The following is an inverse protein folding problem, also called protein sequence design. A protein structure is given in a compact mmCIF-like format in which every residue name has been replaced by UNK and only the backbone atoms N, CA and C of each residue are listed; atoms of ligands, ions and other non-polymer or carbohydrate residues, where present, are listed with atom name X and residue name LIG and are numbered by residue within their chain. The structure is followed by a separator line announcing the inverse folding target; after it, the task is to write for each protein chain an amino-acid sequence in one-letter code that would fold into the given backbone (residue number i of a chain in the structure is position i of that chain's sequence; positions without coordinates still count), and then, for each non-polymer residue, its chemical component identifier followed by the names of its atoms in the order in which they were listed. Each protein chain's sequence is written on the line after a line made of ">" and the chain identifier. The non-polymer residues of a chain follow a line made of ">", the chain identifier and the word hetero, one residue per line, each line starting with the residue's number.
data_IF_303829642991
#
_entry.id   IF_303829642991
#
_cell.length_a   1.000
_cell.length_b   1.000
_cell.length_c   1.000
_cell.angle_alpha   90.00
_cell.angle_beta   90.00
_cell.angle_gamma   90.00
#
_symmetry.space_group_name_H-M   'P 1'
#
loop_
_entity.id
_entity.type
_entity.pdbx_description
1 polymer ?
#
# COMPACT_ATOMS: atom_id res chain seq x y z
N UNK A 1 -19.29 3.54 27.63
CA UNK A 1 -18.53 3.36 26.71
C UNK A 1 -19.26 2.62 25.61
N UNK A 2 -19.11 3.25 24.36
CA UNK A 2 -19.83 2.60 23.38
C UNK A 2 -19.24 1.25 23.44
N UNK A 3 -20.06 0.34 22.84
CA UNK A 3 -19.68 -1.18 22.55
C UNK A 3 -19.33 -1.28 20.99
N UNK A 4 -17.99 -1.69 21.19
CA UNK A 4 -17.18 -2.11 19.63
C UNK A 4 -18.39 -2.96 18.77
N UNK A 5 -18.68 -2.73 18.00
CA UNK A 5 -19.24 -3.95 16.55
C UNK A 5 -18.45 -4.38 16.58
N UNK A 6 -18.37 -5.59 16.85
CA UNK A 6 -17.25 -6.92 16.44
C UNK A 6 -17.16 -7.19 14.92
N UNK A 7 -15.90 -6.74 14.39
CA UNK A 7 -15.47 -7.07 13.12
C UNK A 7 -16.15 -8.09 12.40
N UNK A 8 -16.97 -8.31 11.67
CA UNK A 8 -16.65 -9.80 10.63
C UNK A 8 -16.26 -9.72 9.15
N UNK A 9 -14.91 -10.32 9.17
CA UNK A 9 -14.62 -10.72 8.10
C UNK A 9 -15.11 -11.63 7.18
N UNK A 10 -15.27 -11.30 5.78
CA UNK A 10 -15.68 -12.25 4.64
C UNK A 10 -14.72 -13.26 4.44
N UNK A 11 -15.14 -14.06 3.82
CA UNK A 11 -14.31 -15.53 3.49
C UNK A 11 -13.56 -15.33 2.90
N UNK A 12 -13.24 -14.57 1.95
CA UNK A 12 -12.52 -13.93 0.57
C UNK A 12 -11.22 -13.10 1.06
N UNK A 13 -11.18 -12.26 2.50
CA UNK A 13 -10.47 -11.81 2.82
C UNK A 13 -9.74 -12.13 4.44
N UNK A 14 -8.66 -11.93 4.10
CA UNK A 14 -7.17 -12.71 5.37
C UNK A 14 -7.00 -11.07 5.66
N UNK A 15 -6.62 -11.20 7.16
CA UNK A 15 -5.83 -10.14 8.05
C UNK A 15 -4.39 -10.40 8.40
N UNK A 16 -3.98 -9.64 7.87
CA UNK A 16 -2.33 -9.85 8.25
C UNK A 16 -1.88 -8.77 8.79
N UNK A 17 -1.41 -9.63 10.47
CA UNK A 17 -0.93 -8.11 11.36
C UNK A 17 0.43 -8.24 10.97
N UNK A 18 0.54 -6.26 10.84
CA UNK A 18 2.32 -5.96 11.03
C UNK A 18 2.35 -5.12 12.39
N UNK A 19 3.29 -5.50 13.02
CA UNK A 19 3.63 -4.73 14.40
C UNK A 19 3.79 -3.33 14.49
N UNK A 20 3.56 -2.91 15.54
CA UNK A 20 3.26 -1.22 15.08
C UNK A 20 4.72 -0.84 15.26
N UNK A 21 4.29 0.62 14.67
CA UNK A 21 5.58 1.25 14.16
C UNK A 21 6.58 0.63 13.04
N UNK A 22 6.22 -0.33 12.77
CA UNK A 22 7.27 -1.16 11.51
C UNK A 22 6.53 -0.50 10.07
N UNK A 23 6.90 0.97 9.55
CA UNK A 23 5.99 0.87 8.73
C UNK A 23 6.75 0.07 7.20
N UNK A 24 8.58 0.07 7.81
CA UNK A 24 9.14 -0.53 6.65
C UNK A 24 8.32 -2.56 6.35
N UNK A 25 7.41 -2.88 6.87
CA UNK A 25 6.77 -3.94 6.80
C UNK A 25 5.69 -4.01 5.83
N UNK A 26 5.16 -2.64 6.01
CA UNK A 26 3.98 -2.37 5.03
C UNK A 26 4.29 -2.26 3.51
N UNK A 27 3.65 -3.05 2.35
CA UNK A 27 3.93 -2.98 0.99
C UNK A 27 3.26 -1.79 0.74
N UNK A 28 2.22 -0.77 0.98
CA UNK A 28 1.59 0.23 0.44
C UNK A 28 2.91 1.35 1.11
N UNK A 29 3.55 1.45 1.63
CA UNK A 29 4.75 2.23 1.87
C UNK A 29 5.78 2.03 0.74
N UNK A 30 6.05 0.78 0.52
CA UNK A 30 7.61 0.75 -0.47
C UNK A 30 6.74 1.33 -1.57
N UNK A 31 5.35 1.01 -1.91
CA UNK A 31 4.95 1.98 -3.50
C UNK A 31 4.91 3.14 -2.82
N UNK A 32 4.35 3.90 -1.68
CA UNK A 32 4.24 4.73 -1.70
C UNK A 32 5.81 5.58 -1.57
N UNK A 33 7.22 5.30 -1.56
CA UNK A 33 8.53 5.44 -1.40
C UNK A 33 8.67 5.83 -3.30
N UNK A 34 8.32 5.13 -3.50
CA UNK A 34 8.76 5.36 -5.56
C UNK A 34 7.53 6.56 -6.04
N UNK A 35 6.66 7.02 -5.42
CA UNK A 35 6.03 7.65 -6.11
C UNK A 35 6.05 9.19 -5.35
N UNK A 36 6.79 9.34 -3.92
CA UNK A 36 7.43 10.28 -3.27
C UNK A 36 8.54 10.58 -4.20
N UNK A 37 9.60 9.61 -4.32
CA UNK A 37 10.81 9.68 -5.58
C UNK A 37 10.31 10.39 -6.64
N UNK A 38 9.46 9.53 -7.33
CA UNK A 38 9.03 10.71 -8.25
C UNK A 38 8.64 12.29 -8.33
N UNK A 39 7.84 12.58 -6.91
CA UNK A 39 7.53 13.64 -6.41
C UNK A 39 8.30 14.88 -6.38
N UNK A 40 9.70 14.23 -5.49
CA UNK A 40 10.90 15.01 -5.02
C UNK A 40 11.14 16.39 -5.81
N UNK A 41 10.89 17.58 -5.64
CA UNK A 41 11.45 18.70 -6.29
C UNK A 41 10.68 19.39 -6.92
N UNK A 42 9.08 18.54 -7.36
CA UNK A 42 7.82 19.27 -7.76
C UNK A 42 7.22 20.20 -6.86
N UNK A 43 6.66 21.07 -7.29
CA UNK A 43 5.44 21.85 -6.99
C UNK A 43 4.28 22.01 -7.69
N UNK A 44 3.28 21.66 -7.09
CA UNK A 44 1.98 21.66 -7.97
C UNK A 44 1.52 23.37 -6.97
N UNK A 45 0.23 23.57 -7.95
CA UNK A 45 -0.21 25.16 -7.70
C UNK A 45 -1.78 24.69 -7.28
N UNK A 46 -2.19 23.67 -7.11
CA UNK A 46 -3.54 23.09 -6.61
C UNK A 46 -3.70 22.01 -5.98
N UNK A 47 -4.20 21.00 -5.50
CA UNK A 47 -4.45 19.81 -5.18
C UNK A 47 -4.74 19.01 -6.32
N UNK A 48 -5.70 19.35 -7.67
CA UNK A 48 -5.65 18.82 -8.53
C UNK A 48 -4.25 18.25 -9.27
N UNK A 49 -3.35 19.52 -9.38
CA UNK A 49 -2.12 18.81 -10.18
C UNK A 49 -1.50 18.02 -9.06
N UNK A 50 -1.93 18.14 -7.90
CA UNK A 50 -0.89 16.58 -7.55
C UNK A 50 -1.77 15.54 -7.42
N UNK A 51 -3.33 15.56 -7.14
CA UNK A 51 -4.08 14.24 -7.94
C UNK A 51 -3.52 13.57 -8.90
N UNK A 52 -3.80 14.74 -10.31
CA UNK A 52 -2.90 14.39 -11.84
C UNK A 52 -1.98 13.60 -11.66
N UNK A 53 -1.10 14.02 -10.61
CA UNK A 53 0.48 13.56 -10.82
C UNK A 53 0.61 12.25 -10.00
N UNK A 54 -0.56 11.47 -8.82
CA UNK A 54 -0.94 10.84 -8.34
C UNK A 54 -1.06 9.40 -9.32
N UNK A 55 -2.09 9.57 -9.81
CA UNK A 55 -2.80 9.07 -10.61
C UNK A 55 -1.91 8.86 -12.29
N UNK A 56 -1.06 9.83 -12.26
CA UNK A 56 -0.07 9.09 -13.62
C UNK A 56 1.18 8.55 -12.98
N UNK A 57 1.67 8.44 -11.76
CA UNK A 57 2.42 7.90 -10.94
C UNK A 57 1.55 5.93 -10.95
N UNK A 58 0.65 6.16 -10.54
CA UNK A 58 -0.31 4.94 -10.49
C UNK A 58 -0.60 4.32 -11.46
N UNK A 59 -0.91 4.74 -12.74
CA UNK A 59 -0.94 3.90 -13.88
C UNK A 59 0.24 3.51 -14.82
N UNK A 60 1.55 3.72 -14.25
CA UNK A 60 2.71 3.16 -14.48
C UNK A 60 3.07 1.93 -13.70
N UNK A 61 2.63 1.66 -12.66
CA UNK A 61 2.40 0.54 -11.84
C UNK A 61 1.92 -0.50 -12.73
N UNK A 62 2.49 -1.68 -13.29
CA UNK A 62 2.22 -3.26 -13.44
C UNK A 62 2.45 -4.11 -12.73
N UNK A 63 1.61 -5.39 -12.78
CA UNK A 63 1.71 -5.93 -11.91
C UNK A 63 2.81 -6.67 -11.29
N UNK A 64 3.97 -6.57 -12.36
CA UNK A 64 5.16 -7.35 -12.13
C UNK A 64 5.87 -6.01 -11.21
N UNK A 65 5.84 -4.78 -11.45
CA UNK A 65 6.43 -3.52 -10.41
C UNK A 65 5.82 -3.84 -8.92
N UNK A 66 4.75 -4.15 -8.78
CA UNK A 66 3.72 -3.89 -7.51
C UNK A 66 4.39 -5.58 -6.82
N UNK A 67 4.31 -6.69 -7.93
CA UNK A 67 4.25 -7.91 -6.67
C UNK A 67 5.97 -7.69 -6.43
N UNK A 68 7.09 -7.11 -7.47
CA UNK A 68 8.37 -7.45 -7.04
C UNK A 68 8.54 -6.29 -5.99
N UNK A 69 7.97 -5.14 -5.64
CA UNK A 69 7.99 -4.33 -4.85
C UNK A 69 7.40 -4.59 -3.56
N UNK A 70 6.90 -5.31 -3.29
CA UNK A 70 5.39 -5.89 -2.04
C UNK A 70 5.92 -7.28 -2.01
N UNK A 71 6.75 -8.08 -2.66
CA UNK A 71 7.09 -9.26 -2.01
C UNK A 71 8.02 -9.37 -0.81
N UNK A 72 7.45 -9.41 0.24
CA UNK A 72 7.75 -9.94 1.76
C UNK A 72 7.69 -11.39 1.90
N UNK A 73 8.70 -11.86 2.55
CA UNK A 73 8.77 -13.14 2.54
C UNK A 73 7.84 -13.78 3.40
N UNK A 74 7.50 -12.87 4.41
CA UNK A 74 6.00 -12.98 5.53
C UNK A 74 4.90 -12.87 4.55
N UNK A 75 4.46 -12.29 3.62
CA UNK A 75 3.50 -12.34 2.97
C UNK A 75 3.76 -13.68 1.82
N UNK A 76 4.58 -14.29 1.60
CA UNK A 76 4.66 -14.85 0.36
C UNK A 76 4.27 -16.18 1.16
N UNK A 77 4.86 -16.37 2.17
CA UNK A 77 4.64 -18.04 2.97
C UNK A 77 3.41 -17.62 3.71
N UNK A 78 2.99 -16.74 3.74
CA UNK A 78 1.72 -16.65 5.10
C UNK A 78 0.77 -17.82 4.44
N UNK A 79 0.29 -18.46 5.05
CA UNK A 79 -1.08 -19.98 5.10
C UNK A 79 -1.84 -19.43 4.32
N UNK A 80 -2.40 -18.60 3.94
CA UNK A 80 -3.64 -18.11 3.37
C UNK A 80 -3.77 -17.56 1.71
N UNK A 81 -2.28 -18.09 1.09
CA UNK A 81 -2.58 -18.23 -0.16
C UNK A 81 -2.33 -19.42 -0.53
N UNK A 82 -2.87 -20.43 -0.10
CA UNK A 82 -3.12 -21.96 -0.73
C UNK A 82 -4.69 -21.65 -1.69
#
# INVERSE_FOLDING_TARGET
>A
MPQRKTLIIPNNIALLFIPPYSPELNPSEKIWWRIKRAFTGKVYKSLNGVSDFIEKEVRKLTNEIVKKTCEFEYIVSAPFLD
#
